data_IF_307126278413
#
_entry.id   IF_307126278413
#
_cell.length_a   1.000
_cell.length_b   1.000
_cell.length_c   1.000
_cell.angle_alpha   90.00
_cell.angle_beta   90.00
_cell.angle_gamma   90.00
#
_symmetry.space_group_name_H-M   'P 1'
#
loop_
_entity.id
_entity.type
_entity.pdbx_description
1 polymer ?
#
# COMPACT_ATOMS: atom_id res chain seq x y z
N UNK A 1 14.31 -19.06 -23.42
CA UNK A 1 14.85 -18.31 -23.90
C UNK A 1 14.38 -16.56 -22.46
N UNK A 2 15.50 -16.47 -21.73
CA UNK A 2 15.14 -15.36 -20.61
C UNK A 2 15.01 -13.74 -21.27
N UNK A 3 13.71 -13.29 -21.55
CA UNK A 3 13.57 -11.68 -21.42
C UNK A 3 14.32 -11.10 -21.14
N UNK A 4 15.38 -10.59 -21.43
CA UNK A 4 16.48 -9.90 -20.64
C UNK A 4 15.59 -8.30 -21.09
N UNK A 5 15.67 -7.64 -20.15
CA UNK A 5 15.17 -5.99 -20.57
C UNK A 5 13.58 -5.38 -20.39
N UNK A 6 13.32 -5.55 -18.96
CA UNK A 6 12.05 -4.56 -18.09
C UNK A 6 12.65 -3.69 -17.60
N UNK A 7 13.70 -2.65 -17.84
CA UNK A 7 14.01 -1.71 -17.21
C UNK A 7 12.79 -0.83 -17.41
N UNK A 8 12.30 -0.37 -15.66
CA UNK A 8 11.20 0.15 -15.37
C UNK A 8 11.52 1.67 -15.51
N UNK A 9 10.94 1.66 -17.41
CA UNK A 9 11.70 3.09 -18.05
C UNK A 9 10.88 4.64 -17.58
N UNK A 10 9.83 3.91 -17.08
CA UNK A 10 9.15 5.55 -16.36
C UNK A 10 7.91 5.63 -15.54
N UNK A 11 7.45 6.35 -14.43
CA UNK A 11 6.46 6.05 -14.04
C UNK A 11 6.50 6.43 -12.24
N UNK A 12 5.63 5.76 -11.28
CA UNK A 12 5.66 5.71 -9.96
C UNK A 12 6.58 4.09 -9.59
N UNK A 13 6.57 3.08 -10.20
CA UNK A 13 7.75 1.86 -10.05
C UNK A 13 8.70 2.43 -10.09
N UNK A 14 9.02 3.09 -11.42
CA UNK A 14 10.77 3.14 -11.78
C UNK A 14 11.43 4.51 -10.43
N UNK A 15 10.47 5.25 -9.89
CA UNK A 15 10.55 6.62 -8.84
C UNK A 15 10.85 5.39 -7.44
N UNK A 16 10.07 4.82 -7.31
CA UNK A 16 10.28 3.97 -5.98
C UNK A 16 11.55 2.90 -6.46
N UNK A 17 11.49 2.17 -7.29
CA UNK A 17 12.69 1.40 -7.40
C UNK A 17 14.21 2.39 -6.84
N UNK A 18 14.23 4.02 -7.66
CA UNK A 18 14.97 4.57 -7.19
C UNK A 18 15.47 4.73 -5.66
N UNK A 19 14.53 5.09 -5.33
CA UNK A 19 14.41 5.40 -3.39
C UNK A 19 14.64 3.90 -2.37
N UNK A 20 14.07 2.63 -3.03
CA UNK A 20 14.65 1.85 -2.52
C UNK A 20 15.72 0.64 -2.54
N UNK A 21 16.15 1.23 -3.82
CA UNK A 21 17.78 0.98 -4.33
C UNK A 21 18.97 1.71 -4.44
N UNK A 22 18.65 3.03 -4.36
CA UNK A 22 19.56 4.09 -4.09
C UNK A 22 19.67 4.88 -2.77
N UNK A 23 18.32 4.94 -2.03
CA UNK A 23 18.49 6.13 -1.05
C UNK A 23 17.47 5.24 0.08
N UNK A 24 17.66 4.13 0.26
CA UNK A 24 17.22 2.90 1.35
C UNK A 24 17.33 4.39 2.22
N UNK A 25 18.26 5.13 2.87
CA UNK A 25 18.31 5.84 3.97
C UNK A 25 16.97 6.78 4.45
N UNK A 26 17.44 7.76 3.06
CA UNK A 26 16.63 8.67 2.76
C UNK A 26 15.07 8.07 3.11
N UNK A 27 14.89 7.09 2.40
CA UNK A 27 13.25 6.68 2.50
C UNK A 27 13.02 5.95 4.04
N UNK A 28 14.00 5.31 4.69
CA UNK A 28 13.67 4.89 5.98
C UNK A 28 13.03 6.13 6.50
N UNK A 29 14.28 7.19 6.85
CA UNK A 29 14.09 8.20 7.23
C UNK A 29 12.60 9.13 6.88
N UNK A 30 12.21 9.46 5.65
CA UNK A 30 10.26 9.70 5.32
C UNK A 30 9.57 8.65 6.07
N UNK A 31 9.58 7.07 5.93
CA UNK A 31 8.86 6.47 6.66
C UNK A 31 8.84 6.80 8.01
N UNK A 32 9.57 6.57 8.60
CA UNK A 32 9.64 7.01 10.41
C UNK A 32 8.73 8.29 10.75
N UNK A 33 9.24 9.48 10.08
CA UNK A 33 8.72 10.87 10.11
C UNK A 33 7.37 10.67 9.37
N UNK A 34 7.14 10.14 8.91
CA UNK A 34 5.17 10.30 8.24
C UNK A 34 4.21 9.28 9.20
N UNK A 35 5.08 8.30 9.85
CA UNK A 35 4.57 7.47 10.36
C UNK A 35 4.93 7.11 11.71
N UNK A 36 4.56 7.55 12.65
CA UNK A 36 4.22 7.78 14.49
C UNK A 36 4.31 6.27 14.76
N UNK A 37 3.27 5.51 14.32
CA UNK A 37 2.69 4.14 14.93
C UNK A 37 3.68 3.24 14.34
N UNK A 38 4.39 3.01 12.90
CA UNK A 38 5.66 2.57 12.58
C UNK A 38 7.06 2.67 13.24
N UNK A 39 6.91 3.91 13.63
CA UNK A 39 8.32 4.24 14.49
C UNK A 39 8.25 3.63 16.09
N UNK A 40 7.27 3.99 16.42
CA UNK A 40 7.05 2.94 17.48
C UNK A 40 6.70 1.60 17.46
N UNK A 41 6.72 0.94 16.56
CA UNK A 41 6.66 -0.72 16.79
C UNK A 41 7.83 -1.08 16.48
N UNK A 42 8.82 -0.72 15.87
CA UNK A 42 9.94 -1.11 15.58
C UNK A 42 10.84 -1.44 16.33
N UNK A 43 11.77 -2.31 16.79
CA UNK A 43 12.80 -2.07 17.54
C UNK A 43 13.91 -1.06 17.47
N UNK A 44 14.69 -0.83 18.61
CA UNK A 44 15.76 0.26 18.30
C UNK A 44 16.42 -0.17 17.47
N UNK A 45 16.63 1.08 16.39
CA UNK A 45 17.95 0.82 15.17
C UNK A 45 17.54 -0.51 14.10
N UNK A 46 16.13 -0.90 13.94
CA UNK A 46 15.74 -1.51 13.13
C UNK A 46 15.29 -0.59 11.76
N UNK A 47 15.57 -1.44 10.25
CA UNK A 47 15.26 -0.62 9.24
C UNK A 47 14.39 -1.57 8.54
N UNK A 48 13.84 -1.22 7.67
CA UNK A 48 12.67 -2.12 6.71
C UNK A 48 13.81 -2.64 5.72
N UNK A 49 13.32 -3.59 5.33
CA UNK A 49 14.09 -4.77 4.81
C UNK A 49 13.22 -5.31 3.55
N UNK A 50 13.81 -4.39 2.66
CA UNK A 50 12.91 -4.65 1.03
C UNK A 50 13.23 -5.41 0.63
N UNK A 51 11.86 -5.98 -0.22
CA UNK A 51 11.71 -7.07 -0.61
C UNK A 51 11.04 -6.85 -2.16
N UNK A 52 10.61 -5.47 -2.77
CA UNK A 52 10.52 -5.15 -3.63
C UNK A 52 10.04 -3.48 -3.35
N UNK A 53 10.39 -2.81 -4.86
CA UNK A 53 11.06 -3.50 -5.74
C UNK A 53 12.57 -3.14 -6.08
N UNK A 54 13.31 -4.86 -5.93
CA UNK A 54 14.63 -4.72 -6.04
C UNK A 54 15.11 -4.76 -7.24
N UNK A 55 16.05 -4.66 -7.68
CA UNK A 55 16.70 -4.11 -8.97
C UNK A 55 17.35 -5.51 -9.18
N UNK A 56 17.32 -6.66 -8.12
CA UNK A 56 18.28 -8.04 -8.35
C UNK A 56 16.93 -8.53 -9.11
N UNK A 57 15.97 -8.56 -8.47
CA UNK A 57 14.96 -9.42 -8.61
C UNK A 57 13.69 -8.73 -9.73
N UNK A 58 14.27 -7.70 -10.42
CA UNK A 58 13.79 -6.80 -12.07
C UNK A 58 12.72 -6.33 -11.64
N UNK A 59 12.52 -5.79 -10.33
CA UNK A 59 11.75 -4.81 -10.17
C UNK A 59 9.75 -5.34 -9.63
N UNK A 60 10.52 -6.90 -9.24
CA UNK A 60 9.21 -7.61 -9.32
C UNK A 60 7.48 -7.24 -8.29
N UNK A 61 6.46 -6.88 -8.76
CA UNK A 61 5.51 -6.83 -8.16
C UNK A 61 4.81 -8.07 -7.14
N UNK A 62 4.16 -7.85 -6.04
CA UNK A 62 4.17 -8.61 -5.42
C UNK A 62 2.11 -8.82 -5.17
N UNK A 63 1.49 -9.96 -5.57
CA UNK A 63 0.15 -10.05 -5.34
C UNK A 63 -0.05 -10.39 -3.80
N UNK A 64 -0.90 -11.86 -3.63
CA UNK A 64 -1.03 -12.27 -2.55
C UNK A 64 -0.11 -13.21 -2.34
N UNK A 65 0.76 -13.17 -2.57
CA UNK A 65 2.30 -14.05 -2.67
C UNK A 65 3.41 -13.13 -2.02
N UNK A 66 2.89 -11.85 -1.67
CA UNK A 66 3.36 -11.53 -0.49
C UNK A 66 3.72 -11.87 0.48
N UNK A 67 2.74 -12.69 1.04
CA UNK A 67 2.39 -13.31 2.15
C UNK A 67 4.00 -14.56 2.54
N UNK A 68 4.51 -14.96 1.60
CA UNK A 68 5.38 -16.19 1.83
C UNK A 68 6.52 -15.08 2.78
N UNK A 69 6.43 -13.91 2.44
CA UNK A 69 7.60 -13.23 3.17
C UNK A 69 7.59 -12.54 4.76
N UNK A 70 6.31 -13.06 5.69
CA UNK A 70 6.00 -13.09 6.63
C UNK A 70 6.52 -14.48 7.55
N UNK A 71 5.66 -15.65 6.86
CA UNK A 71 5.88 -16.92 7.34
C UNK A 71 5.54 -17.79 6.00
N UNK A 72 7.07 -18.30 5.35
CA UNK A 72 6.79 -19.21 4.25
C UNK A 72 5.85 -20.68 4.27
N UNK A 73 6.30 -21.48 5.65
CA UNK A 73 5.57 -22.35 6.23
C UNK A 73 3.90 -22.55 6.52
N UNK A 74 3.33 -21.26 6.67
CA UNK A 74 2.15 -20.50 6.71
C UNK A 74 0.99 -20.05 5.92
N UNK A 75 1.77 -19.51 4.31
CA UNK A 75 1.44 -18.92 3.80
C UNK A 75 0.10 -19.15 2.86
N UNK A 76 -0.11 -20.01 3.01
CA UNK A 76 -1.06 -21.08 2.18
C UNK A 76 -2.50 -20.92 3.22
N UNK A 77 -2.30 -21.26 4.37
CA UNK A 77 -3.36 -20.81 5.38
C UNK A 77 -3.50 -19.73 5.18
N UNK A 78 -2.89 -18.53 5.44
CA UNK A 78 -3.05 -17.33 5.33
C UNK A 78 -3.63 -16.52 4.40
N UNK A 79 -3.28 -17.11 2.94
CA UNK A 79 -4.17 -16.99 1.80
C UNK A 79 -5.73 -17.59 1.67
N UNK A 80 -5.41 -18.75 2.60
CA UNK A 80 -6.98 -19.63 2.34
C UNK A 80 -8.02 -18.56 3.57
N UNK A 81 -7.56 -18.13 4.65
CA UNK A 81 -8.38 -17.34 5.23
C UNK A 81 -8.65 -16.02 5.12
N UNK A 82 -7.56 -15.17 4.40
CA UNK A 82 -8.02 -14.07 3.36
C UNK A 82 -9.12 -14.42 2.35
N UNK A 83 -9.08 -15.85 1.57
CA UNK A 83 -9.56 -16.13 0.43
C UNK A 83 -11.71 -15.88 1.37
N UNK A 84 -11.75 -16.27 2.34
CA UNK A 84 -13.27 -16.16 3.19
C UNK A 84 -13.70 -14.58 2.69
N UNK A 85 -13.17 -13.77 2.80
CA UNK A 85 -13.70 -12.31 3.13
C UNK A 85 -13.02 -11.79 1.11
N UNK A 86 -12.09 -11.94 0.95
CA UNK A 86 -11.63 -11.23 -0.87
C UNK A 86 -11.61 -12.25 -1.55
N UNK A 87 -11.80 -12.00 -3.20
CA UNK A 87 -11.54 -12.75 -4.07
C UNK A 87 -10.35 -13.12 -4.67
N UNK A 88 -10.07 -14.14 -5.33
CA UNK A 88 -8.74 -14.50 -5.84
C UNK A 88 -8.43 -13.25 -6.47
N UNK A 89 -7.26 -13.02 -6.24
CA UNK A 89 -6.45 -12.00 -7.16
C UNK A 89 -6.16 -10.65 -6.43
N UNK A 90 -6.13 -10.60 -5.43
CA UNK A 90 -5.69 -9.16 -4.26
C UNK A 90 -4.82 -8.08 -4.90
N UNK A 91 -4.91 -7.26 -4.50
CA UNK A 91 -3.79 -5.85 -4.91
C UNK A 91 -2.40 -6.63 -5.45
N UNK A 92 -2.02 -5.67 -6.02
CA UNK A 92 -0.71 -5.79 -6.57
C UNK A 92 -0.17 -4.63 -5.71
N UNK A 93 1.26 -4.85 -5.43
CA UNK A 93 1.84 -3.73 -4.36
C UNK A 93 3.19 -3.54 -5.32
N UNK A 94 3.00 -1.80 -5.34
CA UNK A 94 4.27 -1.42 -5.85
C UNK A 94 5.35 -1.48 -5.12
N UNK A 95 5.19 -1.60 -3.65
CA UNK A 95 6.79 -2.51 -2.43
C UNK A 95 6.56 -2.83 -2.05
N UNK A 96 7.20 -3.72 -1.22
CA UNK A 96 6.99 -4.27 -0.11
C UNK A 96 8.04 -4.17 1.24
N UNK A 97 8.15 -4.44 2.52
CA UNK A 97 9.40 -4.41 3.56
C UNK A 97 8.74 -5.24 4.11
N UNK A 98 9.64 -5.85 5.12
CA UNK A 98 9.47 -6.43 6.38
C UNK A 98 10.30 -5.69 7.44
N UNK A 99 9.58 -5.00 8.58
CA UNK A 99 10.21 -5.47 9.63
C UNK A 99 10.43 -5.03 11.21
N UNK A 100 11.65 -5.60 11.86
CA UNK A 100 11.58 -6.04 13.13
C UNK A 100 10.89 -5.48 13.77
N UNK A 101 9.87 -6.11 14.55
CA UNK A 101 8.94 -5.31 15.72
C UNK A 101 9.57 -5.29 16.56
N UNK A 102 9.28 -4.39 17.79
CA UNK A 102 9.73 -4.69 19.99
C UNK A 102 8.67 -6.42 20.14
N UNK A 103 9.48 -6.80 20.84
CA UNK A 103 8.76 -8.55 21.19
C UNK A 103 9.21 -9.40 20.14
N UNK A 104 10.07 -9.09 18.66
CA UNK A 104 10.82 -10.15 18.19
C UNK A 104 9.19 -10.90 17.07
N UNK A 105 7.93 -9.69 17.17
CA UNK A 105 7.12 -9.56 16.09
C UNK A 105 7.49 -9.08 15.12
N UNK A 106 7.83 -9.58 13.54
CA UNK A 106 7.88 -9.09 12.35
C UNK A 106 6.48 -8.68 12.02
N UNK A 107 6.69 -7.42 11.08
CA UNK A 107 5.81 -6.48 10.63
C UNK A 107 6.05 -6.21 8.96
N UNK A 108 4.80 -5.81 8.35
CA UNK A 108 4.66 -5.71 6.76
C UNK A 108 4.82 -4.16 6.69
N UNK A 109 5.37 -3.82 5.55
CA UNK A 109 5.05 -2.41 4.84
C UNK A 109 5.08 -2.34 3.72
N UNK A 110 3.59 -2.05 3.42
CA UNK A 110 2.88 -2.39 1.88
C UNK A 110 2.96 -1.03 1.10
N UNK A 111 3.53 -0.80 0.17
CA UNK A 111 3.22 0.64 -0.87
C UNK A 111 2.97 0.79 -1.82
N UNK A 112 1.93 1.87 -1.75
CA UNK A 112 1.35 2.11 -3.30
C UNK A 112 1.49 3.36 -3.56
N UNK A 113 2.33 3.30 -5.05
CA UNK A 113 2.98 4.90 -5.28
C UNK A 113 2.52 5.42 -6.48
N UNK A 114 2.35 6.45 -6.71
CA UNK A 114 1.03 7.05 -7.86
C UNK A 114 2.19 8.63 -8.09
N UNK A 115 2.16 8.59 -9.07
CA UNK A 115 3.01 9.92 -9.94
C UNK A 115 2.14 10.94 -10.51
N UNK A 116 1.20 10.79 -10.46
CA UNK A 116 0.03 11.74 -10.70
C UNK A 116 -1.07 11.86 -10.28
N UNK A 117 -2.40 12.89 -10.30
CA UNK A 117 -3.68 13.10 -9.69
C UNK A 117 -4.47 11.60 -10.24
N UNK A 118 -4.50 11.61 -11.83
CA UNK A 118 -5.39 10.74 -12.30
C UNK A 118 -5.23 9.15 -11.68
N UNK A 119 -4.00 8.63 -11.66
CA UNK A 119 -4.39 7.09 -11.09
C UNK A 119 -4.73 6.93 -9.67
N UNK A 120 -5.38 8.37 -9.20
CA UNK A 120 -6.25 7.78 -8.02
C UNK A 120 -7.62 7.52 -8.47
N UNK A 121 -7.96 7.82 -9.27
CA UNK A 121 -9.49 7.56 -9.89
C UNK A 121 -9.33 5.55 -10.29
N UNK A 122 -10.42 5.03 -9.79
CA UNK A 122 -10.52 3.30 -9.83
C UNK A 122 -11.58 2.84 -9.83
N UNK A 123 -11.94 2.02 -10.54
CA UNK A 123 -13.60 0.80 -10.59
C UNK A 123 -12.95 0.00 -10.55
N UNK A 124 -14.05 -0.69 -9.59
CA UNK A 124 -13.69 -2.40 -9.62
C UNK A 124 -14.25 -2.79 -10.87
N UNK A 125 -13.31 -3.94 -10.90
CA UNK A 125 -13.78 -4.57 -12.79
C UNK A 125 -14.35 -6.30 -11.98
N UNK A 126 -14.69 -6.45 -11.16
CA UNK A 126 -15.44 -7.62 -10.38
C UNK A 126 -16.52 -8.10 -11.06
N UNK A 127 -17.27 -9.37 -11.65
CA UNK A 127 -17.73 -9.53 -12.75
C UNK A 127 -18.58 -10.54 -12.02
N UNK A 128 -17.97 -11.20 -11.56
CA UNK A 128 -18.65 -12.92 -10.73
C UNK A 128 -19.36 -12.25 -9.40
N UNK A 129 -21.16 -12.31 -9.38
CA UNK A 129 -21.87 -12.03 -8.11
C UNK A 129 -20.99 -12.39 -6.70
N UNK A 130 -20.63 -13.62 -6.79
CA UNK A 130 -19.60 -14.27 -5.28
C UNK A 130 -18.09 -13.03 -5.13
N UNK A 131 -17.79 -12.81 -6.12
CA UNK A 131 -16.54 -12.12 -5.71
C UNK A 131 -17.08 -10.65 -5.80
N UNK A 132 -18.16 -9.71 -6.30
CA UNK A 132 -18.96 -9.10 -5.70
C UNK A 132 -19.30 -8.67 -4.33
N UNK A 133 -19.90 -9.66 -3.71
CA UNK A 133 -20.56 -9.69 -2.73
C UNK A 133 -19.28 -9.86 -1.59
N UNK A 134 -18.09 -10.82 -1.46
CA UNK A 134 -17.05 -10.32 -0.92
C UNK A 134 -16.16 -9.33 -1.10
N UNK A 135 -16.33 -8.42 -1.95
CA UNK A 135 -15.39 -7.05 -2.01
C UNK A 135 -16.38 -6.15 -1.42
N UNK A 136 -17.76 -6.10 -1.53
CA UNK A 136 -18.61 -5.40 -0.75
C UNK A 136 -18.61 -5.77 0.99
N UNK A 137 -18.69 -6.71 0.80
CA UNK A 137 -18.94 -6.84 2.68
C UNK A 137 -17.53 -6.68 3.60
N UNK A 138 -16.93 -6.86 3.21
CA UNK A 138 -15.21 -6.68 3.32
C UNK A 138 -15.45 -4.73 3.29
N UNK A 139 -15.64 -4.33 2.00
CA UNK A 139 -15.12 -3.08 2.49
C UNK A 139 -16.36 -2.40 3.30
N UNK A 140 -17.80 -2.53 3.55
CA UNK A 140 -18.46 -2.24 4.57
C UNK A 140 -18.20 -2.57 5.50
N UNK A 141 -17.04 -3.56 6.28
CA UNK A 141 -16.47 -4.02 7.65
C UNK A 141 -15.33 -2.85 7.58
N UNK A 142 -14.56 -2.33 6.29
CA UNK A 142 -13.47 -1.39 6.44
C UNK A 142 -14.39 -0.26 6.64
N UNK A 143 -15.18 0.18 6.26
CA UNK A 143 -15.55 1.58 6.53
C UNK A 143 -16.41 1.77 7.77
N UNK A 144 -17.14 0.67 8.21
CA UNK A 144 -17.32 0.77 9.98
C UNK A 144 -15.44 0.85 10.94
N UNK A 145 -14.60 0.09 10.47
CA UNK A 145 -13.68 0.39 11.17
C UNK A 145 -12.84 1.59 11.08
N UNK A 146 -12.90 2.65 9.89
CA UNK A 146 -12.53 4.24 9.58
C UNK A 146 -14.00 5.03 9.80
N UNK A 147 -14.81 4.60 10.45
CA UNK A 147 -15.79 5.18 10.70
C UNK A 147 -16.59 5.67 9.28
N UNK A 148 -16.70 5.52 8.48
CA UNK A 148 -17.32 6.26 7.11
C UNK A 148 -18.49 5.72 7.39
N UNK A 149 -19.08 6.54 6.83
CA UNK A 149 -20.90 6.58 6.28
C UNK A 149 -20.88 7.07 4.80
N UNK A 150 -19.71 6.90 4.45
CA UNK A 150 -19.85 7.35 2.56
C UNK A 150 -20.46 6.11 1.93
N UNK A 151 -21.41 6.60 0.83
CA UNK A 151 -21.99 5.43 -0.06
C UNK A 151 -20.79 4.49 -0.37
N UNK A 152 -21.30 3.20 -0.90
CA UNK A 152 -20.38 1.83 -0.91
C UNK A 152 -20.15 2.27 -2.29
N UNK A 153 -20.68 3.04 -3.19
CA UNK A 153 -20.27 2.88 -4.42
C UNK A 153 -19.52 4.28 -4.61
N UNK A 154 -18.96 5.04 -3.58
CA UNK A 154 -17.77 5.42 -3.49
C UNK A 154 -16.62 5.27 -4.40
N UNK A 155 -16.58 4.19 -2.81
CA UNK A 155 -15.27 3.19 -2.36
C UNK A 155 -15.03 2.34 -3.92
N UNK A 156 -16.49 1.79 -4.41
CA UNK A 156 -16.09 0.96 -5.37
C UNK A 156 -15.89 1.45 -6.81
N UNK A 157 -16.61 2.33 -7.34
CA UNK A 157 -16.64 3.50 -8.64
C UNK A 157 -15.78 4.02 -8.78
N UNK A 158 -15.21 5.05 -7.67
CA UNK A 158 -14.42 6.24 -8.06
C UNK A 158 -12.89 6.27 -7.45
N UNK A 159 -12.61 5.13 -6.42
CA UNK A 159 -11.37 4.87 -5.58
C UNK A 159 -11.09 3.78 -4.99
N UNK A 160 -11.79 2.42 -6.13
CA UNK A 160 -11.53 1.36 -5.84
C UNK A 160 -10.04 0.44 -5.56
N UNK A 161 -9.29 1.25 -6.19
CA UNK A 161 -7.19 1.20 -5.80
C UNK A 161 -7.45 1.24 -4.64
N UNK A 162 -7.65 2.68 -3.82
CA UNK A 162 -7.44 2.51 -2.20
C UNK A 162 -8.58 1.96 -1.12
N UNK A 163 -9.53 1.66 -1.85
CA UNK A 163 -10.55 0.88 -1.22
C UNK A 163 -9.77 -0.21 -0.88
N UNK A 164 -9.47 -0.72 -1.93
CA UNK A 164 -8.75 -1.99 -2.29
C UNK A 164 -7.67 -2.39 -1.16
N UNK A 165 -6.58 -1.80 -1.31
CA UNK A 165 -5.33 -1.29 -0.44
C UNK A 165 -5.90 -1.23 1.01
N UNK A 166 -7.00 -0.79 1.68
CA UNK A 166 -7.50 -0.19 3.25
C UNK A 166 -8.11 -1.93 3.29
N UNK A 167 -8.49 -2.50 2.29
CA UNK A 167 -9.12 -3.70 2.58
C UNK A 167 -8.38 -5.14 3.12
N UNK A 168 -7.12 -4.83 2.27
CA UNK A 168 -6.43 -5.40 2.89
C UNK A 168 -5.39 -5.49 4.36
N UNK A 169 -4.97 -3.52 4.50
CA UNK A 169 -4.66 -3.40 6.05
C UNK A 169 -5.54 -4.10 6.38
N UNK A 170 -7.06 -3.92 6.83
CA UNK A 170 -7.79 -4.56 7.88
C UNK A 170 -7.92 -5.86 8.14
N UNK A 171 -7.83 -6.35 6.86
CA UNK A 171 -7.73 -8.06 6.52
C UNK A 171 -6.12 -8.83 7.39
N UNK A 172 -4.79 -8.04 7.31
CA UNK A 172 -3.33 -8.57 7.79
C UNK A 172 -4.26 -8.22 9.53
N UNK A 173 -4.00 -6.69 9.55
CA UNK A 173 -4.07 -6.70 11.16
C UNK A 173 -5.28 -7.10 12.09
N UNK A 174 -6.51 -7.50 11.56
CA UNK A 174 -7.78 -7.45 12.18
C UNK A 174 -8.17 -8.82 11.97
N UNK A 175 -8.18 -9.87 10.94
CA UNK A 175 -7.91 -10.91 11.10
C UNK A 175 -6.77 -12.18 10.88
N UNK A 176 -5.47 -11.44 10.39
CA UNK A 176 -4.63 -12.55 10.84
C UNK A 176 -3.45 -11.63 11.79
N UNK A 177 -4.37 -10.82 12.63
CA UNK A 177 -3.13 -9.91 13.49
C UNK A 177 -2.05 -10.30 13.08
N UNK A 178 -1.71 -9.61 11.85
CA UNK A 178 -0.14 -9.05 11.13
C UNK A 178 -0.01 -7.83 11.10
N UNK A 179 0.88 -7.28 12.10
CA UNK A 179 1.45 -5.95 11.73
C UNK A 179 1.89 -5.78 10.88
N UNK A 180 0.87 -4.76 10.14
CA UNK A 180 0.97 -4.42 8.83
C UNK A 180 0.53 -2.78 8.86
N UNK A 181 1.63 -1.94 7.78
CA UNK A 181 1.37 -0.74 7.55
C UNK A 181 1.02 -0.15 6.11
N UNK A 182 0.03 0.72 5.76
CA UNK A 182 0.20 1.38 4.23
C UNK A 182 0.56 2.58 4.25
N UNK A 183 1.57 2.52 3.45
CA UNK A 183 2.41 3.55 2.96
C UNK A 183 1.88 3.91 1.48
N UNK A 184 1.04 5.24 1.65
CA UNK A 184 0.61 5.85 -0.38
C UNK A 184 2.20 6.54 -0.49
N UNK A 185 2.36 6.54 -1.59
CA UNK A 185 3.81 7.31 -2.16
C UNK A 185 3.09 8.23 -3.19
N UNK A 186 3.58 9.58 -3.21
CA UNK A 186 3.14 10.48 -4.51
C UNK A 186 4.10 11.51 -4.27
N UNK A 187 4.53 11.13 -5.54
CA UNK A 187 5.80 11.66 -6.10
C UNK A 187 5.35 13.04 -6.76
N UNK A 188 6.58 14.08 -6.05
CA UNK A 188 6.10 15.74 -6.54
C UNK A 188 6.87 16.13 -8.10
N UNK A 189 6.93 17.02 -8.14
CA UNK A 189 7.48 16.98 -9.43
C UNK A 189 8.30 16.42 -10.74
N UNK A 190 7.65 15.51 -10.82
CA UNK A 190 7.67 14.42 -12.07
C UNK A 190 8.16 14.57 -13.48
N UNK A 191 9.43 15.47 -13.49
CA UNK A 191 9.79 15.86 -15.02
C UNK A 191 9.52 14.76 -15.80
N UNK A 192 9.06 13.57 -15.99
CA UNK A 192 9.16 12.91 -16.68
C UNK A 192 8.15 12.04 -17.65
N UNK A 193 6.21 12.84 -16.65
CA UNK A 193 5.10 12.62 -17.50
C UNK A 193 4.27 13.74 -17.34
N UNK A 194 4.31 13.90 -16.16
CA UNK A 194 2.98 15.11 -15.55
C UNK A 194 3.42 15.59 -14.25
N UNK A 195 3.97 17.04 -14.17
CA UNK A 195 4.62 17.41 -12.93
C UNK A 195 2.93 17.18 -12.14
N UNK A 196 3.18 16.83 -10.65
CA UNK A 196 2.24 17.29 -9.91
C UNK A 196 2.77 18.01 -8.69
N UNK A 197 2.39 18.70 -8.00
CA UNK A 197 3.04 19.74 -7.02
C UNK A 197 2.54 19.38 -5.41
N UNK A 198 3.21 19.54 -4.49
CA UNK A 198 2.55 18.73 -3.15
C UNK A 198 1.57 19.76 -2.99
N UNK A 199 1.20 20.66 -3.20
CA UNK A 199 0.10 21.36 -2.99
C UNK A 199 -0.96 20.68 -3.40
N UNK A 200 -1.08 20.29 -5.04
CA UNK A 200 -1.88 20.14 -5.64
C UNK A 200 -2.56 18.48 -5.56
N UNK A 201 -1.05 17.75 -4.77
CA UNK A 201 -2.00 16.67 -3.93
C UNK A 201 -2.58 16.43 -2.79
N UNK A 202 -1.96 17.67 -1.85
CA UNK A 202 -2.56 17.69 -0.84
C UNK A 202 -4.40 18.00 -0.96
N UNK A 203 -4.39 18.79 -1.91
CA UNK A 203 -5.92 19.36 -2.01
C UNK A 203 -6.22 18.30 -2.56
N UNK A 204 -5.96 17.63 -3.11
CA UNK A 204 -6.47 16.31 -3.86
C UNK A 204 -6.54 15.23 -3.58
N UNK A 205 -5.92 14.83 -2.65
CA UNK A 205 -6.17 14.03 -1.29
C UNK A 205 -7.16 14.35 0.07
N UNK A 206 -7.18 15.50 0.20
CA UNK A 206 -8.20 16.09 1.41
C UNK A 206 -9.53 15.55 0.24
N UNK A 207 -9.86 16.29 -0.57
CA UNK A 207 -11.01 16.05 -1.31
C UNK A 207 -11.13 14.55 -1.47
N UNK A 208 -10.61 13.54 -1.83
CA UNK A 208 -10.69 12.23 -1.52
C UNK A 208 -10.97 11.31 -0.31
N UNK A 209 -10.29 11.89 0.65
CA UNK A 209 -10.29 11.42 2.37
C UNK A 209 -11.80 11.92 2.61
N UNK A 210 -12.45 13.38 2.54
CA UNK A 210 -13.96 13.32 2.53
C UNK A 210 -14.35 13.14 1.69
N UNK A 211 -14.56 12.59 0.46
CA UNK A 211 -15.31 12.19 -0.52
C UNK A 211 -15.68 10.60 0.25
N UNK A 212 -14.78 9.68 0.91
CA UNK A 212 -14.69 8.77 1.37
C UNK A 212 -15.12 8.68 2.43
N UNK A 213 -14.70 9.69 3.64
CA UNK A 213 -15.38 9.93 4.78
C UNK A 213 -14.75 9.26 5.76
N UNK A 214 -13.37 8.93 5.15
CA UNK A 214 -12.70 8.28 6.28
C UNK A 214 -12.29 9.50 7.49
N UNK A 215 -12.52 8.76 8.57
CA UNK A 215 -12.01 8.86 9.71
C UNK A 215 -10.11 8.85 10.27
N UNK A 216 -9.30 10.06 10.55
CA UNK A 216 -7.94 9.77 10.74
C UNK A 216 -7.97 9.48 12.27
N UNK A 217 -9.32 9.26 13.43
CA UNK A 217 -8.98 9.00 14.60
C UNK A 217 -8.44 7.48 14.84
N UNK A 218 -8.76 6.53 14.01
CA UNK A 218 -8.66 4.86 14.42
C UNK A 218 -7.60 4.78 14.56
N UNK A 219 -7.24 3.19 15.29
CA UNK A 219 -6.14 2.35 15.53
C UNK A 219 -5.73 2.35 14.10
N UNK A 220 -6.38 1.56 13.32
CA UNK A 220 -5.98 1.17 11.67
C UNK A 220 -5.46 2.57 10.96
N UNK A 221 -6.14 3.54 10.95
CA UNK A 221 -6.04 4.50 10.49
C UNK A 221 -4.32 5.21 10.64
N UNK A 222 -4.07 5.04 11.84
CA UNK A 222 -2.55 5.27 12.53
C UNK A 222 -1.90 4.20 11.80
N UNK A 223 -2.04 3.30 11.30
CA UNK A 223 -1.21 2.59 10.43
C UNK A 223 -1.10 2.68 8.80
N UNK A 224 -1.99 4.03 8.49
CA UNK A 224 -1.45 4.60 7.03
C UNK A 224 -0.41 5.52 7.23
N UNK A 225 0.04 5.83 6.03
CA UNK A 225 0.81 7.42 6.06
C UNK A 225 1.08 7.84 4.42
N UNK A 226 1.32 8.68 4.15
CA UNK A 226 1.21 9.31 3.07
C UNK A 226 2.96 10.45 3.22
N UNK A 227 3.80 9.67 2.02
CA UNK A 227 5.08 10.54 1.92
C UNK A 227 4.81 11.13 0.89
N UNK A 228 5.68 12.24 0.36
CA UNK A 228 5.68 12.53 -0.51
C UNK A 228 7.03 13.27 -1.03
N UNK A 229 7.31 12.48 -2.09
CA UNK A 229 8.86 12.06 -2.29
C UNK A 229 9.14 13.01 -3.80
N UNK A 230 10.10 13.49 -4.18
CA UNK A 230 11.16 14.22 -5.37
C UNK A 230 11.10 13.21 -6.13
N UNK A 231 10.91 13.39 -7.15
CA UNK A 231 11.13 12.50 -8.19
C UNK A 231 12.53 12.21 -8.74
N UNK A 232 13.48 12.89 -8.16
CA UNK A 232 15.06 12.76 -8.18
C UNK A 232 15.21 12.47 -6.45
N UNK A 233 16.26 11.47 -7.18
CA UNK A 233 16.82 11.32 -5.67
C UNK A 233 18.24 11.97 -5.40
N UNK A 234 18.51 12.13 -3.89
CA UNK A 234 19.38 12.73 -3.44
C UNK A 234 20.89 12.61 -3.84
#
# INVERSE_FOLDING_TARGET
MVNADVKADKGSRMLLGKWVNKDEKGLADCLFEASPSLLAFREVGAKPVWKSPLESNNYREYRDDFLDHYDAGQSKQLVDTIRQYWPSGGPVWDGLAVIKGRAGIDGFILVEAKANIPETSSKSTAKAPASIDKIESTLRMVQAEFGSRAALKVWTQHYYQYANRLAYLYLLNKKLNIPTWLINVYFIDDDSHRETTREEWHTHLTHMYQTLDISHSTALAGQTANLFLESKVK
#
